data_IF_377693782669
#
_entry.id   IF_377693782669
#
_cell.length_a   1.000
_cell.length_b   1.000
_cell.length_c   1.000
_cell.angle_alpha   90.00
_cell.angle_beta   90.00
_cell.angle_gamma   90.00
#
_symmetry.space_group_name_H-M   'P 1'
#
loop_
_entity.id
_entity.type
_entity.pdbx_description
1 polymer ?
#
# COMPACT_ATOMS: atom_id res chain seq x y z
N UNK A 1 -23.20 -3.63 22.74
CA UNK A 1 -23.42 -1.89 23.56
C UNK A 1 -21.93 -1.57 23.06
N UNK A 2 -21.67 -0.85 22.15
CA UNK A 2 -20.24 -0.37 21.78
C UNK A 2 -20.31 0.59 22.80
N UNK A 3 -19.36 0.05 24.07
CA UNK A 3 -18.41 1.37 24.96
C UNK A 3 -17.48 1.94 23.61
N UNK A 4 -18.01 3.41 23.61
CA UNK A 4 -16.88 4.70 23.06
C UNK A 4 -15.15 3.88 23.06
N UNK A 5 -15.05 3.06 22.33
CA UNK A 5 -13.19 3.57 22.03
C UNK A 5 -13.08 5.16 21.89
N UNK A 6 -12.20 5.68 23.19
CA UNK A 6 -11.81 7.14 23.26
C UNK A 6 -10.45 6.83 22.27
N UNK A 7 -10.47 7.18 21.57
CA UNK A 7 -9.76 6.91 20.33
C UNK A 7 -8.33 8.07 20.74
N UNK A 8 -8.77 9.50 21.20
CA UNK A 8 -7.97 9.97 21.24
C UNK A 8 -6.77 9.69 22.31
N UNK A 9 -7.20 9.39 23.64
CA UNK A 9 -6.30 8.82 24.85
C UNK A 9 -5.50 7.82 24.45
N UNK A 10 -5.97 6.67 23.19
CA UNK A 10 -4.88 5.54 22.99
C UNK A 10 -3.73 5.41 22.20
N UNK A 11 -4.02 6.34 21.67
CA UNK A 11 -2.73 6.76 20.68
C UNK A 11 -1.48 7.04 21.63
N UNK A 12 -2.08 7.97 22.12
CA UNK A 12 -0.95 8.72 23.40
C UNK A 12 -0.62 7.44 24.48
N UNK A 13 -1.31 6.79 24.85
CA UNK A 13 -1.57 5.74 25.59
C UNK A 13 -0.08 4.75 25.00
N UNK A 14 -0.66 4.39 23.58
CA UNK A 14 0.33 3.22 23.17
C UNK A 14 1.49 3.17 23.02
N UNK A 15 1.62 4.84 22.26
CA UNK A 15 3.07 6.11 22.08
C UNK A 15 3.75 5.39 23.45
N UNK A 16 3.29 5.78 24.76
CA UNK A 16 4.30 5.81 25.93
C UNK A 16 4.57 4.90 26.40
N UNK A 17 3.77 3.52 26.36
CA UNK A 17 3.81 1.96 26.51
C UNK A 17 4.97 2.04 25.40
N UNK A 18 4.80 2.10 24.28
CA UNK A 18 6.30 1.83 23.05
C UNK A 18 7.37 2.27 23.91
N UNK A 19 7.31 3.78 24.15
CA UNK A 19 8.48 4.26 24.53
C UNK A 19 9.01 3.75 25.69
N UNK A 20 8.26 3.31 26.91
CA UNK A 20 8.20 2.34 28.60
C UNK A 20 9.32 0.82 27.91
N UNK A 21 8.42 0.68 26.74
CA UNK A 21 9.56 -1.26 26.18
C UNK A 21 10.88 -0.26 25.81
N UNK A 22 10.81 0.75 25.19
CA UNK A 22 11.66 1.04 24.72
C UNK A 22 13.38 1.43 25.32
N UNK A 23 13.00 2.03 26.16
CA UNK A 23 12.97 2.47 27.49
C UNK A 23 13.80 1.44 28.65
N UNK A 24 13.13 0.31 28.73
CA UNK A 24 13.86 -0.88 29.27
C UNK A 24 14.70 -1.49 28.38
N UNK A 25 14.80 -1.49 27.34
CA UNK A 25 15.80 -2.17 26.57
C UNK A 25 16.89 -1.63 26.24
N UNK A 26 16.78 0.13 26.40
CA UNK A 26 17.94 1.28 26.44
C UNK A 26 17.49 2.85 26.54
N UNK A 27 17.89 2.91 27.77
CA UNK A 27 17.41 4.00 28.24
C UNK A 27 18.17 5.55 27.39
N UNK A 28 19.34 5.13 26.69
CA UNK A 28 19.83 6.24 26.02
C UNK A 28 19.20 6.11 24.80
N UNK A 29 18.31 5.15 24.26
CA UNK A 29 17.77 5.08 23.09
C UNK A 29 16.55 5.50 23.37
N UNK A 30 16.05 5.52 24.28
CA UNK A 30 15.00 6.24 24.58
C UNK A 30 15.01 7.61 24.66
N UNK A 31 15.99 8.33 25.46
CA UNK A 31 16.08 9.33 25.12
C UNK A 31 16.40 10.38 23.79
N UNK A 32 16.94 9.62 23.18
CA UNK A 32 17.11 9.87 21.46
C UNK A 32 16.11 10.41 20.53
N UNK A 33 14.98 9.39 21.42
CA UNK A 33 13.68 9.45 20.34
C UNK A 33 13.08 10.90 20.33
N UNK A 34 12.11 11.11 19.67
CA UNK A 34 11.03 12.63 19.70
C UNK A 34 9.96 12.10 19.12
N UNK A 35 8.84 11.78 20.11
CA UNK A 35 7.83 11.73 19.60
C UNK A 35 6.96 12.29 18.54
N UNK A 36 7.33 14.02 18.80
CA UNK A 36 6.83 15.13 18.20
C UNK A 36 7.68 15.71 16.99
N UNK A 37 8.81 14.69 16.18
CA UNK A 37 9.45 15.13 15.44
C UNK A 37 8.47 14.38 14.29
N UNK A 38 9.21 15.52 12.81
CA UNK A 38 8.12 15.37 11.88
C UNK A 38 8.86 13.96 11.43
N UNK A 39 9.57 12.89 11.78
CA UNK A 39 9.83 11.66 11.26
C UNK A 39 8.91 10.53 12.18
N UNK A 40 8.34 9.81 11.50
CA UNK A 40 7.67 8.48 12.51
C UNK A 40 8.78 8.02 13.65
N UNK A 41 8.12 8.24 14.75
CA UNK A 41 8.98 6.67 15.69
C UNK A 41 9.30 5.71 15.06
N UNK A 42 9.01 4.73 14.50
CA UNK A 42 9.11 3.72 13.74
C UNK A 42 10.74 3.95 13.14
N UNK A 43 10.89 5.17 12.21
CA UNK A 43 11.78 5.46 11.43
C UNK A 43 13.03 5.58 12.30
N UNK A 44 12.60 6.47 13.27
CA UNK A 44 13.58 7.01 14.53
C UNK A 44 14.43 5.65 14.92
N UNK A 45 13.28 4.55 15.51
CA UNK A 45 14.03 3.26 15.77
C UNK A 45 14.93 2.37 14.66
N UNK A 46 13.99 2.78 13.63
CA UNK A 46 15.06 1.82 12.57
C UNK A 46 16.47 2.38 12.57
N UNK A 47 16.72 3.66 12.35
CA UNK A 47 17.53 4.56 12.16
C UNK A 47 18.59 4.49 13.22
N UNK A 48 17.86 4.36 14.77
CA UNK A 48 19.29 4.73 16.18
C UNK A 48 19.12 3.26 16.50
N UNK A 49 18.39 2.62 16.49
CA UNK A 49 18.82 0.82 16.97
C UNK A 49 19.15 -0.55 16.70
N UNK A 50 20.03 -0.62 17.10
CA UNK A 50 20.19 -1.86 16.54
C UNK A 50 19.53 -2.88 16.56
N UNK A 51 19.57 -4.09 15.54
CA UNK A 51 18.68 -5.11 15.11
C UNK A 51 18.48 -5.72 17.03
N UNK A 52 19.61 -6.09 17.30
CA UNK A 52 19.98 -6.70 18.63
C UNK A 52 18.57 -6.43 19.60
N UNK A 53 18.40 -4.50 19.59
CA UNK A 53 17.16 -3.58 20.59
C UNK A 53 16.43 -3.91 19.82
N UNK A 54 16.17 -3.33 18.21
CA UNK A 54 14.50 -3.69 17.73
C UNK A 54 14.23 -5.25 18.10
N UNK A 55 14.84 -5.79 17.86
CA UNK A 55 14.47 -7.47 18.31
C UNK A 55 14.00 -8.05 20.10
N UNK A 56 14.38 -7.14 21.17
CA UNK A 56 14.13 -7.36 21.86
C UNK A 56 12.91 -6.21 22.42
N UNK A 57 12.67 -4.99 21.82
CA UNK A 57 11.51 -4.08 21.84
C UNK A 57 9.96 -4.84 20.99
N UNK A 58 10.75 -5.31 19.75
CA UNK A 58 9.09 -6.34 19.21
C UNK A 58 8.84 -7.37 20.80
N UNK A 59 9.72 -8.17 21.05
CA UNK A 59 9.70 -8.82 22.26
C UNK A 59 8.68 -8.45 23.10
N UNK A 60 8.90 -7.49 23.60
CA UNK A 60 8.53 -6.59 24.84
C UNK A 60 7.21 -6.19 24.49
N UNK A 61 7.25 -5.46 23.32
CA UNK A 61 5.93 -5.23 22.79
C UNK A 61 4.58 -5.91 22.95
N UNK A 62 5.51 -7.30 21.92
CA UNK A 62 4.23 -8.15 21.24
C UNK A 62 3.35 -8.94 22.68
N UNK A 63 3.48 -9.41 23.95
CA UNK A 63 2.74 -9.83 25.30
C UNK A 63 1.91 -8.37 25.53
N UNK A 64 1.94 -7.07 25.35
CA UNK A 64 1.32 -6.03 25.65
C UNK A 64 -0.22 -6.08 24.40
N UNK A 65 0.36 -6.59 23.38
CA UNK A 65 -0.54 -6.48 21.84
C UNK A 65 -1.03 -7.93 21.81
N UNK A 66 -0.73 -8.42 21.76
CA UNK A 66 -1.10 -10.06 22.00
C UNK A 66 -2.04 -10.13 22.87
N UNK A 67 -3.18 -9.55 22.98
CA UNK A 67 -3.99 -9.84 24.02
C UNK A 67 -5.71 -9.06 23.90
N UNK A 68 -6.53 -9.73 24.61
CA UNK A 68 -7.90 -9.08 24.28
C UNK A 68 -7.99 -7.43 24.36
N UNK A 69 -8.49 -7.20 22.63
CA UNK A 69 -9.10 -5.94 22.17
C UNK A 69 -10.14 -5.75 23.02
N UNK A 70 -10.47 -5.83 23.83
CA UNK A 70 -11.70 -5.34 25.50
C UNK A 70 -10.43 -4.23 25.94
N UNK A 71 -9.34 -4.03 25.72
CA UNK A 71 -8.31 -3.36 26.32
C UNK A 71 -7.69 -2.46 25.04
N UNK A 72 -8.54 -1.26 25.25
CA UNK A 72 -8.30 -0.32 23.87
C UNK A 72 -6.66 -0.61 23.68
N UNK A 73 -5.76 -0.35 24.78
CA UNK A 73 -4.52 0.03 24.29
C UNK A 73 -3.76 -1.11 23.35
N UNK A 74 -4.31 -2.70 23.72
CA UNK A 74 -3.53 -3.72 23.43
C UNK A 74 -3.95 -3.23 22.04
N UNK A 75 -5.20 -3.02 21.34
CA UNK A 75 -5.30 -3.14 19.78
C UNK A 75 -4.76 -1.70 19.25
N UNK A 76 -4.48 -0.85 19.97
CA UNK A 76 -3.26 -0.01 19.27
C UNK A 76 -2.12 0.08 19.56
N UNK A 77 -1.27 -0.81 20.28
CA UNK A 77 -0.34 -1.35 20.50
C UNK A 77 0.07 -2.48 19.13
N UNK A 78 -1.37 -3.08 19.01
CA UNK A 78 -1.39 -4.37 17.64
C UNK A 78 -0.56 -3.69 16.46
N UNK A 79 -1.54 -2.41 16.74
CA UNK A 79 -1.39 -1.59 15.36
C UNK A 79 0.00 -0.87 14.92
N UNK A 80 1.03 -1.23 15.63
CA UNK A 80 2.48 -0.65 15.91
C UNK A 80 3.43 -1.86 15.15
N UNK A 81 3.09 -3.48 15.54
CA UNK A 81 3.28 -4.15 14.83
C UNK A 81 3.98 -3.99 12.96
N UNK A 82 3.59 -3.74 12.47
CA UNK A 82 3.52 -3.32 11.23
C UNK A 82 4.90 -1.93 10.94
N UNK A 83 5.08 -1.32 11.54
CA UNK A 83 6.00 -0.43 11.81
C UNK A 83 7.22 -0.86 12.25
N UNK A 84 7.06 -1.82 13.54
CA UNK A 84 8.03 -2.05 13.91
C UNK A 84 8.78 -3.18 13.64
N UNK A 85 8.01 -4.06 12.31
CA UNK A 85 8.70 -5.17 11.59
C UNK A 85 8.21 -6.43 12.58
N UNK A 86 7.32 -6.56 13.44
CA UNK A 86 6.97 -8.25 14.00
C UNK A 86 6.37 -9.05 12.89
N UNK A 87 7.15 -9.85 13.11
CA UNK A 87 6.65 -10.98 12.27
C UNK A 87 5.76 -12.22 12.97
N UNK A 88 4.71 -12.53 11.34
CA UNK A 88 3.73 -13.42 12.20
C UNK A 88 3.03 -13.46 13.41
N UNK A 89 2.39 -12.14 13.48
CA UNK A 89 1.42 -11.60 14.74
C UNK A 89 0.32 -12.56 14.94
N UNK A 90 -0.17 -13.02 16.05
CA UNK A 90 -1.36 -13.30 16.32
C UNK A 90 -2.52 -12.74 16.19
N UNK A 91 -3.19 -12.70 14.96
CA UNK A 91 -4.47 -12.04 14.45
C UNK A 91 -5.50 -12.48 14.94
N UNK A 92 -5.75 -13.32 15.80
CA UNK A 92 -6.76 -13.98 16.27
C UNK A 92 -7.64 -13.18 17.16
N UNK A 93 -6.88 -11.97 17.87
CA UNK A 93 -7.46 -10.91 18.45
C UNK A 93 -8.36 -9.81 17.72
N UNK A 94 -7.87 -9.83 16.31
CA UNK A 94 -8.04 -8.52 15.82
C UNK A 94 -9.96 -9.68 14.91
N UNK A 95 -9.44 -10.65 14.62
CA UNK A 95 -10.75 -11.59 13.95
C UNK A 95 -12.05 -11.90 14.91
N UNK A 96 -11.18 -11.89 16.36
CA UNK A 96 -12.25 -12.08 17.52
C UNK A 96 -13.29 -10.64 17.80
N UNK A 97 -12.58 -9.86 17.57
CA UNK A 97 -12.93 -8.10 17.37
C UNK A 97 -14.39 -8.29 16.68
N UNK A 98 -13.87 -8.44 15.18
CA UNK A 98 -14.55 -8.04 14.15
C UNK A 98 -16.05 -9.22 14.27
N UNK A 99 -15.90 -10.33 14.76
CA UNK A 99 -16.68 -11.58 14.97
C UNK A 99 -17.49 -10.79 16.34
N UNK A 100 -16.95 -10.02 17.32
CA UNK A 100 -17.95 -9.45 18.19
C UNK A 100 -18.62 -8.22 17.60
N UNK A 101 -18.33 -7.58 16.84
CA UNK A 101 -18.40 -6.28 16.30
C UNK A 101 -19.43 -6.67 15.13
N UNK A 102 -19.95 -7.66 14.89
CA UNK A 102 -20.35 -8.12 13.41
C UNK A 102 -21.70 -7.48 13.20
N UNK A 103 -22.38 -7.78 14.12
CA UNK A 103 -24.16 -7.47 14.37
C UNK A 103 -24.40 -5.87 15.25
N UNK A 104 -23.29 -5.33 15.47
CA UNK A 104 -23.77 -3.91 16.09
C UNK A 104 -24.34 -3.00 15.02
N UNK A 105 -25.09 -1.85 15.54
CA UNK A 105 -25.37 -0.95 14.36
C UNK A 105 -23.93 -0.05 14.04
N UNK A 106 -24.29 0.52 12.41
CA UNK A 106 -23.33 1.08 11.79
C UNK A 106 -23.33 2.29 12.28
N UNK A 107 -21.88 3.13 12.91
CA UNK A 107 -21.83 4.22 13.11
C UNK A 107 -20.22 4.80 13.14
N UNK A 108 -19.94 6.09 12.71
CA UNK A 108 -18.80 6.34 12.55
C UNK A 108 -17.83 5.57 13.55
N UNK A 109 -18.26 5.68 14.91
CA UNK A 109 -17.45 5.13 15.78
C UNK A 109 -16.80 3.50 15.47
N UNK A 110 -17.92 3.03 14.74
CA UNK A 110 -17.76 1.73 14.32
C UNK A 110 -16.84 1.64 13.22
N UNK A 111 -17.38 2.24 12.14
CA UNK A 111 -17.05 1.94 10.92
C UNK A 111 -15.30 2.30 10.81
N UNK A 112 -15.02 3.43 11.99
CA UNK A 112 -13.69 3.36 11.43
C UNK A 112 -12.61 2.65 12.89
N UNK A 113 -13.21 1.75 13.29
CA UNK A 113 -12.62 0.93 14.20
C UNK A 113 -12.26 -0.55 13.53
N UNK A 114 -13.49 -1.21 12.49
CA UNK A 114 -13.21 -2.06 11.44
C UNK A 114 -12.31 -1.45 10.65
N UNK A 115 -11.83 -0.12 9.99
CA UNK A 115 -11.16 0.63 9.42
C UNK A 115 -10.08 0.24 9.67
N UNK A 116 -9.64 0.93 10.97
CA UNK A 116 -8.60 0.28 11.89
C UNK A 116 -7.66 -1.44 11.67
N UNK A 117 -8.60 -2.11 12.29
CA UNK A 117 -8.82 -3.22 12.68
C UNK A 117 -8.14 -3.86 10.86
N UNK A 118 -8.68 -3.37 9.76
CA UNK A 118 -8.16 -3.77 8.76
C UNK A 118 -7.27 -3.52 8.00
N UNK A 119 -6.91 -2.27 8.42
CA UNK A 119 -5.22 -1.52 8.10
C UNK A 119 -4.34 -2.53 8.61
N UNK A 120 -4.95 -3.34 10.00
CA UNK A 120 -3.93 -4.06 10.75
C UNK A 120 -3.98 -5.17 10.12
N UNK A 121 -4.93 -6.31 9.66
CA UNK A 121 -4.98 -7.20 8.69
C UNK A 121 -4.17 -7.52 7.75
N UNK A 122 -4.67 -5.88 6.65
CA UNK A 122 -4.04 -5.88 5.47
C UNK A 122 -2.71 -5.89 5.23
N UNK A 123 -2.02 -5.13 6.68
CA UNK A 123 -0.66 -5.19 6.44
C UNK A 123 0.37 -6.36 7.58
N UNK A 124 -0.32 -7.39 8.47
CA UNK A 124 0.37 -8.20 8.91
C UNK A 124 -0.03 -9.57 8.09
N UNK A 125 -1.12 -9.31 6.79
CA UNK A 125 -1.74 -10.91 6.38
C UNK A 125 -0.39 -11.14 6.28
N UNK A 126 -0.14 -12.82 6.10
CA UNK A 126 0.70 -13.66 5.63
C UNK A 126 0.00 -15.04 6.11
N UNK A 127 0.80 -16.42 4.81
CA UNK A 127 0.42 -17.17 5.06
C UNK A 127 0.65 -18.22 6.62
N UNK A 128 1.08 -17.62 7.73
CA UNK A 128 0.78 -18.14 8.87
C UNK A 128 -0.49 -18.18 9.26
N UNK A 129 -1.22 -16.69 9.02
CA UNK A 129 -2.40 -16.45 9.85
C UNK A 129 -3.53 -17.07 8.89
N UNK A 130 -3.57 -17.87 7.87
CA UNK A 130 -4.61 -18.08 6.80
C UNK A 130 -5.58 -18.86 7.41
N UNK A 131 -5.41 -19.17 8.79
CA UNK A 131 -6.90 -20.08 9.18
C UNK A 131 -7.73 -18.94 10.12
N UNK A 132 -7.22 -17.81 10.09
CA UNK A 132 -7.79 -16.72 11.30
C UNK A 132 -8.38 -16.05 9.70
N UNK A 133 -7.67 -15.91 8.35
CA UNK A 133 -8.41 -15.17 7.81
C UNK A 133 -9.86 -15.81 7.08
N UNK A 134 -9.02 -16.88 7.06
CA UNK A 134 -10.74 -18.07 6.29
C UNK A 134 -11.75 -17.83 7.35
N UNK A 135 -11.51 -17.83 8.68
CA UNK A 135 -12.09 -17.64 10.04
C UNK A 135 -13.41 -16.51 9.59
N UNK A 136 -12.44 -15.30 9.60
CA UNK A 136 -12.46 -14.16 9.31
C UNK A 136 -13.72 -13.51 8.14
N UNK A 137 -13.17 -14.44 7.27
CA UNK A 137 -14.16 -14.28 5.94
C UNK A 137 -15.36 -15.08 5.73
N UNK A 138 -15.56 -15.96 6.46
CA UNK A 138 -16.71 -16.67 6.44
C UNK A 138 -17.60 -16.36 7.70
N UNK A 139 -17.37 -15.29 8.59
CA UNK A 139 -18.20 -14.44 9.97
C UNK A 139 -19.04 -14.07 8.68
N UNK A 140 -20.61 -14.55 8.68
CA UNK A 140 -21.92 -13.80 7.90
C UNK A 140 -22.39 -12.75 8.31
N UNK A 141 -22.00 -11.40 8.25
CA UNK A 141 -22.28 -10.08 8.49
C UNK A 141 -22.56 -8.60 7.21
N UNK A 142 -23.28 -7.98 7.32
CA UNK A 142 -23.52 -6.97 6.40
C UNK A 142 -22.80 -6.18 7.28
N UNK A 143 -22.54 -5.76 8.37
CA UNK A 143 -22.11 -4.99 9.13
C UNK A 143 -20.39 -4.92 8.34
N UNK A 144 -19.50 -5.81 8.36
CA UNK A 144 -18.38 -5.95 7.87
C UNK A 144 -18.13 -6.49 7.12
N UNK A 145 -18.99 -6.25 5.81
CA UNK A 145 -18.31 -7.02 4.31
C UNK A 145 -17.74 -6.21 3.54
N UNK A 146 -17.79 -4.88 4.13
CA UNK A 146 -16.97 -3.73 3.56
C UNK A 146 -15.66 -4.02 3.56
N UNK A 147 -14.97 -4.69 4.77
CA UNK A 147 -13.93 -4.70 5.14
C UNK A 147 -13.26 -6.00 5.25
N UNK A 148 -14.48 -7.14 4.41
CA UNK A 148 -14.22 -8.62 4.06
C UNK A 148 -13.64 -8.71 2.76
N UNK A 149 -14.66 -7.31 1.92
CA UNK A 149 -14.17 -7.13 0.58
C UNK A 149 -12.82 -6.64 0.71
N UNK A 150 -12.42 -5.87 1.06
CA UNK A 150 -10.84 -5.09 1.13
C UNK A 150 -10.09 -6.16 1.47
N UNK A 151 -9.82 -7.27 2.51
CA UNK A 151 -9.23 -8.24 2.50
C UNK A 151 -8.96 -9.46 1.39
N UNK A 152 -10.01 -9.73 0.84
CA UNK A 152 -9.97 -10.51 -0.44
C UNK A 152 -9.34 -9.85 -1.24
N UNK A 153 -9.52 -8.17 -1.67
CA UNK A 153 -8.96 -7.68 -2.73
C UNK A 153 -7.53 -7.44 -2.48
N UNK A 154 -7.16 -7.29 -1.15
CA UNK A 154 -5.89 -6.79 -0.46
C UNK A 154 -4.77 -8.62 -0.99
N UNK A 155 -5.37 -9.77 -0.07
CA UNK A 155 -4.84 -11.32 0.13
C UNK A 155 -4.71 -11.45 -1.79
N UNK A 156 -5.85 -11.25 -2.47
CA UNK A 156 -5.19 -11.90 -3.73
C UNK A 156 -4.50 -10.94 -4.70
N UNK A 157 -4.46 -9.41 -4.62
CA UNK A 157 -3.26 -8.53 -4.87
C UNK A 157 -2.27 -9.10 -4.17
N UNK A 158 -1.32 -9.33 -3.23
CA UNK A 158 -0.42 -10.00 -2.34
C UNK A 158 -0.40 -11.96 -3.47
N UNK A 159 -0.99 -12.10 -4.50
CA UNK A 159 -1.25 -13.16 -4.54
C UNK A 159 -1.30 -14.32 -3.66
N UNK A 160 -1.34 -13.91 -2.25
CA UNK A 160 -1.17 -15.29 -1.21
C UNK A 160 -2.69 -15.68 -1.21
N UNK A 161 -3.77 -15.24 -1.64
CA UNK A 161 -5.46 -15.85 -1.34
C UNK A 161 -5.31 -16.77 -2.67
N UNK A 162 -4.84 -16.51 -3.87
CA UNK A 162 -4.80 -17.08 -4.96
C UNK A 162 -3.85 -18.67 -5.00
N UNK A 163 -2.88 -18.49 -4.23
CA UNK A 163 -1.72 -19.97 -3.72
C UNK A 163 -2.79 -20.68 -2.06
N UNK A 164 -3.63 -20.23 -2.04
CA UNK A 164 -4.25 -20.56 -0.85
C UNK A 164 -5.75 -21.84 -1.17
N UNK A 165 -5.41 -23.10 -1.29
CA UNK A 165 -6.42 -24.00 -1.25
C UNK A 165 -7.53 -23.63 -0.75
N UNK A 166 -7.74 -23.43 0.72
CA UNK A 166 -8.58 -23.28 1.87
C UNK A 166 -9.40 -22.44 1.31
N UNK A 167 -9.07 -21.11 0.57
CA UNK A 167 -10.04 -20.02 0.12
C UNK A 167 -10.28 -19.99 -0.92
N UNK A 168 -10.52 -21.33 -1.71
CA UNK A 168 -10.73 -21.17 -2.92
C UNK A 168 -12.28 -21.05 -3.01
N UNK A 169 -13.21 -21.66 -1.77
CA UNK A 169 -14.60 -21.49 -1.79
C UNK A 169 -14.72 -19.65 -2.15
N UNK A 170 -14.34 -18.88 -1.82
CA UNK A 170 -14.69 -17.41 -1.88
C UNK A 170 -14.96 -17.18 -3.45
N UNK A 171 -14.50 -18.10 -4.43
CA UNK A 171 -14.86 -18.00 -5.92
C UNK A 171 -16.53 -17.83 -6.07
N UNK A 172 -17.14 -19.21 -5.21
CA UNK A 172 -18.67 -19.16 -5.00
C UNK A 172 -19.02 -18.82 -4.10
N UNK A 173 -18.71 -18.01 -3.49
CA UNK A 173 -19.23 -17.42 -1.91
C UNK A 173 -20.13 -16.32 -2.30
N UNK A 174 -20.83 -15.78 -1.36
CA UNK A 174 -21.51 -14.13 -0.60
C UNK A 174 -20.95 -13.05 -1.32
N UNK A 175 -19.90 -13.04 -1.71
CA UNK A 175 -19.04 -12.06 -2.39
C UNK A 175 -18.98 -11.31 -3.72
N UNK A 176 -19.58 -12.42 -4.13
CA UNK A 176 -19.53 -12.45 -5.81
C UNK A 176 -20.91 -11.43 -5.97
N UNK A 177 -21.04 -10.47 -6.86
CA UNK A 177 -21.77 -9.82 -7.81
C UNK A 177 -21.63 -8.67 -6.66
N UNK A 178 -21.54 -8.50 -5.86
CA UNK A 178 -21.21 -7.46 -4.71
C UNK A 178 -20.81 -5.82 -5.67
N UNK A 179 -19.92 -6.03 -6.36
CA UNK A 179 -18.95 -5.31 -6.80
C UNK A 179 -18.38 -5.61 -8.14
N UNK A 180 -17.54 -5.20 -8.73
CA UNK A 180 -17.22 -5.47 -10.27
C UNK A 180 -15.89 -6.10 -9.78
N UNK A 181 -15.31 -5.03 -8.82
CA UNK A 181 -13.79 -5.65 -8.31
C UNK A 181 -13.58 -6.45 -7.12
N UNK A 182 -14.39 -6.71 -6.65
CA UNK A 182 -14.47 -7.57 -5.82
C UNK A 182 -14.25 -9.08 -6.54
N UNK A 183 -15.45 -8.94 -7.69
CA UNK A 183 -15.74 -10.34 -8.84
C UNK A 183 -14.07 -9.93 -9.78
N UNK A 184 -13.90 -9.62 -9.87
CA UNK A 184 -12.56 -9.77 -10.96
C UNK A 184 -11.62 -10.15 -10.14
N UNK A 185 -11.36 -9.74 -8.26
CA UNK A 185 -10.21 -10.68 -7.36
C UNK A 185 -10.40 -11.87 -7.24
N UNK A 186 -12.28 -12.34 -7.17
CA UNK A 186 -12.36 -13.56 -6.96
C UNK A 186 -11.79 -14.03 -8.19
N UNK A 187 -12.08 -13.77 -9.85
CA UNK A 187 -12.05 -14.46 -11.43
C UNK A 187 -10.35 -14.54 -10.89
N UNK A 188 -9.43 -13.42 -10.70
CA UNK A 188 -8.32 -13.99 -10.51
C UNK A 188 -7.90 -15.07 -9.31
N UNK A 189 -8.86 -15.69 -8.10
CA UNK A 189 -8.66 -17.05 -7.47
C UNK A 189 -8.63 -18.19 -8.76
N UNK A 190 -9.67 -18.20 -9.80
CA UNK A 190 -9.98 -19.14 -10.49
C UNK A 190 -9.06 -19.52 -11.05
N UNK A 191 -8.48 -18.19 -11.81
CA UNK A 191 -7.38 -18.59 -12.87
C UNK A 191 -6.12 -19.00 -12.86
N UNK A 192 -5.77 -18.75 -11.11
CA UNK A 192 -4.73 -19.29 -10.53
C UNK A 192 -5.05 -20.97 -10.54
N UNK A 193 -5.69 -21.48 -10.12
CA UNK A 193 -6.25 -22.67 -9.48
C UNK A 193 -5.89 -23.35 -11.11
N UNK A 194 -6.48 -23.39 -12.46
CA UNK A 194 -6.02 -23.60 -13.34
C UNK A 194 -4.66 -23.55 -13.75
N UNK A 195 -4.05 -22.30 -13.80
CA UNK A 195 -2.29 -22.56 -13.90
C UNK A 195 -1.15 -22.87 -13.34
N UNK A 196 -2.40 -23.63 -12.25
CA UNK A 196 -0.87 -24.53 -10.84
C UNK A 196 -0.68 -25.44 -11.45
N UNK A 197 -0.95 -26.25 -12.47
CA UNK A 197 -0.33 -27.32 -13.70
C UNK A 197 0.91 -26.77 -14.24
N UNK A 198 0.98 -25.57 -14.83
CA UNK A 198 2.44 -25.35 -15.14
C UNK A 198 3.54 -24.46 -14.65
N UNK A 199 4.74 -25.23 -13.69
CA UNK A 199 5.71 -24.66 -13.27
C UNK A 199 5.62 -23.45 -12.67
N UNK A 200 6.84 -23.69 -10.95
CA UNK A 200 6.87 -22.75 -10.39
C UNK A 200 8.07 -22.40 -11.02
N UNK A 201 8.27 -21.04 -9.84
CA UNK A 201 9.58 -20.56 -9.33
C UNK A 201 9.46 -19.01 -9.16
N UNK A 202 9.76 -18.74 -7.65
CA UNK A 202 9.42 -17.26 -7.17
C UNK A 202 10.54 -16.65 -7.17
N UNK A 203 10.37 -15.36 -7.00
CA UNK A 203 11.13 -14.38 -6.40
C UNK A 203 10.81 -13.28 -5.44
N UNK A 204 11.57 -13.15 -4.59
CA UNK A 204 10.82 -12.29 -3.52
C UNK A 204 11.20 -10.47 -4.08
N UNK A 205 10.36 -9.64 -3.33
CA UNK A 205 11.06 -8.30 -3.58
C UNK A 205 10.38 -7.24 -2.03
N UNK A 206 11.15 -6.81 -1.13
CA UNK A 206 10.87 -6.17 -0.50
C UNK A 206 10.10 -4.53 -0.78
N UNK A 207 9.18 -4.54 0.56
CA UNK A 207 8.65 -3.04 0.40
C UNK A 207 9.46 -1.92 1.18
N UNK A 208 9.27 -0.76 1.03
CA UNK A 208 10.14 0.44 1.74
C UNK A 208 9.22 1.47 2.18
N UNK A 209 8.73 2.70 2.72
CA UNK A 209 8.39 2.62 3.83
C UNK A 209 7.80 4.12 3.66
N UNK A 210 6.24 3.73 3.97
CA UNK A 210 5.32 4.88 3.65
C UNK A 210 5.25 6.62 4.65
N UNK A 211 5.54 7.87 4.46
CA UNK A 211 5.53 8.72 5.16
C UNK A 211 4.29 9.62 4.73
N UNK A 212 3.21 10.24 5.29
CA UNK A 212 2.08 10.74 5.14
C UNK A 212 1.98 12.22 4.41
N UNK A 213 1.24 11.76 3.02
CA UNK A 213 0.59 13.49 2.48
C UNK A 213 -0.61 12.63 1.60
N UNK A 214 -1.32 12.97 2.26
CA UNK A 214 -3.20 12.24 1.77
C UNK A 214 -3.27 13.69 0.58
N UNK A 215 -3.16 12.28 -0.38
CA UNK A 215 -3.53 12.93 -2.25
C UNK A 215 -3.09 12.19 -2.91
N UNK A 216 -3.48 11.44 -4.32
CA UNK A 216 -3.42 10.94 -4.65
C UNK A 216 -1.80 10.93 -5.57
N UNK A 217 -1.67 9.85 -5.29
CA UNK A 217 0.39 9.60 -5.90
C UNK A 217 0.27 9.17 -7.09
N UNK A 218 1.76 9.81 -8.03
CA UNK A 218 1.74 9.62 -9.21
C UNK A 218 2.27 8.18 -9.44
N UNK A 219 1.58 7.16 -10.33
CA UNK A 219 2.42 5.86 -10.88
C UNK A 219 2.70 6.06 -11.76
N UNK A 220 4.03 5.58 -12.48
CA UNK A 220 4.33 5.66 -14.20
C UNK A 220 4.58 4.32 -14.39
N UNK A 221 3.78 4.29 -15.17
CA UNK A 221 3.75 3.03 -16.14
C UNK A 221 4.16 3.31 -17.73
N UNK A 222 5.33 2.62 -18.05
CA UNK A 222 5.66 2.23 -19.08
C UNK A 222 5.31 1.47 -20.51
N UNK A 223 4.49 2.09 -20.51
CA UNK A 223 3.42 1.14 -21.85
C UNK A 223 3.79 1.17 -23.58
N UNK A 224 3.43 -0.13 -23.94
CA UNK A 224 4.35 0.07 -25.30
C UNK A 224 3.56 0.52 -26.65
N UNK A 225 3.76 1.12 -27.43
CA UNK A 225 3.20 1.97 -28.31
C UNK A 225 2.63 1.96 -29.05
N UNK A 226 2.15 0.35 -29.53
CA UNK A 226 1.22 -0.41 -29.96
C UNK A 226 -0.14 -0.39 -29.20
N UNK A 227 0.28 -0.28 -27.87
CA UNK A 227 -0.88 -0.52 -26.28
C UNK A 227 -1.35 0.55 -25.83
N UNK A 228 -0.35 1.39 -26.23
CA UNK A 228 -0.64 2.78 -25.47
C UNK A 228 -1.71 3.95 -26.69
N UNK A 229 -1.24 3.64 -28.15
CA UNK A 229 -2.63 3.52 -29.18
C UNK A 229 -4.01 3.06 -28.53
N UNK A 230 -4.06 1.41 -28.23
CA UNK A 230 -5.41 0.89 -28.13
C UNK A 230 -6.19 1.71 -27.05
N UNK A 231 -4.86 2.00 -25.83
CA UNK A 231 -5.39 2.82 -24.64
C UNK A 231 -6.32 4.30 -24.76
N UNK A 232 -5.58 4.71 -25.97
CA UNK A 232 -5.84 6.22 -26.20
C UNK A 232 -7.64 5.83 -26.51
N UNK A 233 -7.99 4.86 -27.11
CA UNK A 233 -9.60 4.80 -28.01
C UNK A 233 -10.23 4.33 -26.46
N UNK A 234 -10.08 3.52 -25.87
CA UNK A 234 -10.89 2.96 -24.72
C UNK A 234 -11.52 4.57 -24.04
N UNK A 235 -12.73 4.02 -23.32
CA UNK A 235 -13.06 4.81 -22.22
C UNK A 235 -12.51 5.01 -20.78
N UNK A 236 -12.55 6.34 -19.74
CA UNK A 236 -11.55 6.82 -19.45
C UNK A 236 -11.64 5.58 -18.48
N UNK A 237 -12.41 4.92 -17.66
CA UNK A 237 -12.69 3.63 -16.63
C UNK A 237 -11.88 2.83 -17.01
N UNK A 238 -11.74 2.02 -18.42
CA UNK A 238 -11.30 1.30 -19.25
C UNK A 238 -9.96 1.51 -19.57
N UNK A 239 -9.20 2.36 -19.52
CA UNK A 239 -8.07 2.89 -19.36
C UNK A 239 -7.58 2.85 -17.94
N UNK A 240 -8.18 2.70 -17.07
CA UNK A 240 -7.37 3.16 -15.51
C UNK A 240 -7.60 1.87 -15.36
N UNK A 241 -8.56 1.14 -15.51
CA UNK A 241 -8.38 -0.55 -15.09
C UNK A 241 -7.47 -1.19 -16.14
N UNK A 242 -7.15 -1.12 -17.66
CA UNK A 242 -5.56 -1.55 -17.84
C UNK A 242 -4.49 -1.69 -17.07
N UNK A 243 -4.54 0.30 -17.03
CA UNK A 243 -3.21 0.52 -16.45
C UNK A 243 -3.04 -0.30 -14.86
N UNK A 244 -4.35 -0.54 -13.93
CA UNK A 244 -4.34 -1.51 -12.70
C UNK A 244 -3.91 -2.82 -13.41
N UNK A 245 -4.40 -3.17 -14.17
CA UNK A 245 -3.93 -4.45 -14.64
C UNK A 245 -2.64 -4.88 -14.91
N UNK A 246 -1.97 -3.81 -15.62
CA UNK A 246 -0.78 -3.87 -15.98
C UNK A 246 -0.15 -3.88 -14.63
N UNK A 247 -0.33 -2.79 -13.60
CA UNK A 247 0.70 -2.73 -12.49
C UNK A 247 0.53 -3.86 -11.62
N UNK A 248 -0.55 -4.72 -11.69
CA UNK A 248 -1.07 -5.74 -10.57
C UNK A 248 -0.38 -7.38 -11.24
N UNK A 249 -0.14 -7.06 -12.86
CA UNK A 249 0.39 -8.19 -13.41
C UNK A 249 1.61 -8.17 -13.49
N UNK A 250 2.22 -7.09 -13.19
CA UNK A 250 3.90 -6.50 -13.27
C UNK A 250 4.39 -6.68 -14.96
N UNK A 251 3.29 -6.52 -15.71
CA UNK A 251 3.59 -6.56 -17.26
C UNK A 251 4.50 -5.42 -17.61
N UNK A 252 4.63 -4.21 -17.34
CA UNK A 252 5.19 -3.33 -17.43
C UNK A 252 6.00 -2.87 -16.79
N UNK A 253 7.22 -2.12 -16.83
CA UNK A 253 8.05 -1.62 -16.50
C UNK A 253 7.16 -0.44 -15.17
N UNK A 254 7.14 -0.69 -14.06
CA UNK A 254 6.72 0.38 -13.18
C UNK A 254 7.67 1.46 -12.34
N UNK A 255 7.15 2.70 -11.96
CA UNK A 255 7.70 3.32 -10.99
C UNK A 255 6.74 4.39 -10.25
N UNK A 256 7.44 3.89 -9.30
CA UNK A 256 6.46 5.58 -8.13
C UNK A 256 7.44 6.39 -7.67
N UNK A 257 7.21 7.55 -7.09
CA UNK A 257 8.33 8.26 -6.33
C UNK A 257 7.42 8.70 -4.88
N UNK A 258 6.59 7.53 -4.75
CA UNK A 258 5.68 8.04 -3.42
C UNK A 258 5.61 9.51 -3.67
N UNK A 259 5.06 9.98 -2.16
CA UNK A 259 5.00 11.48 -1.69
C UNK A 259 6.08 12.49 -1.95
N UNK A 260 7.40 12.05 -3.08
CA UNK A 260 8.11 13.02 -2.59
C UNK A 260 7.72 13.83 -4.23
N UNK A 261 6.57 13.30 -5.06
CA UNK A 261 6.14 14.13 -6.36
C UNK A 261 6.15 15.71 -6.09
N UNK A 262 5.91 16.13 -5.46
CA UNK A 262 5.57 17.77 -5.34
C UNK A 262 7.00 18.11 -5.21
N UNK A 263 7.38 17.78 -4.45
CA UNK A 263 9.06 18.36 -4.46
C UNK A 263 9.96 17.86 -5.42
N UNK A 264 9.94 16.71 -5.83
CA UNK A 264 10.22 16.72 -7.51
C UNK A 264 9.75 17.56 -8.20
N UNK A 265 8.79 17.59 -8.72
CA UNK A 265 8.73 18.45 -9.51
C UNK A 265 8.67 20.21 -9.30
N UNK A 266 8.88 21.08 -7.81
CA UNK A 266 9.51 22.24 -8.00
C UNK A 266 11.14 22.12 -8.14
N UNK A 267 11.97 21.07 -7.69
CA UNK A 267 13.35 20.83 -8.16
C UNK A 267 13.48 20.89 -9.69
N UNK A 268 12.61 19.96 -10.74
CA UNK A 268 12.85 19.99 -11.89
C UNK A 268 12.36 20.90 -12.69
N UNK A 269 11.17 21.79 -11.98
CA UNK A 269 11.17 23.34 -12.53
C UNK A 269 11.85 23.50 -12.82
N UNK A 270 12.69 24.43 -11.45
CA UNK A 270 14.27 25.13 -12.01
C UNK A 270 15.84 24.38 -12.88
N UNK A 271 15.35 23.02 -13.13
CA UNK A 271 16.28 22.45 -13.81
C UNK A 271 16.30 22.47 -15.81
N UNK A 272 14.99 21.93 -15.83
CA UNK A 272 14.07 21.60 -16.98
C UNK A 272 12.94 22.30 -17.31
N UNK A 273 12.55 23.60 -16.70
CA UNK A 273 11.18 24.33 -16.68
C UNK A 273 10.07 24.07 -16.42
N UNK A 274 8.67 24.88 -15.96
CA UNK A 274 7.86 24.78 -15.90
C UNK A 274 6.42 23.29 -16.40
N UNK A 275 6.62 23.72 -17.95
CA UNK A 275 6.18 22.41 -18.70
C UNK A 275 6.38 20.96 -19.20
N UNK A 276 8.08 20.98 -18.89
CA UNK A 276 8.80 19.78 -19.07
C UNK A 276 8.71 19.44 -17.74
N UNK A 277 8.73 19.79 -16.66
CA UNK A 277 8.46 19.59 -15.12
C UNK A 277 7.49 18.82 -14.86
N UNK A 278 5.99 19.36 -15.29
CA UNK A 278 4.94 19.14 -14.89
C UNK A 278 4.41 18.22 -16.15
N UNK A 279 5.30 17.36 -17.47
CA UNK A 279 4.99 16.65 -17.68
C UNK A 279 5.75 15.73 -17.42
N UNK A 280 7.01 15.22 -16.78
CA UNK A 280 7.60 14.52 -16.30
C UNK A 280 7.07 13.88 -15.14
N UNK A 281 6.58 14.98 -14.42
CA UNK A 281 6.10 14.43 -12.74
C UNK A 281 4.26 13.56 -13.34
N UNK A 282 3.43 14.64 -13.65
CA UNK A 282 2.12 14.38 -13.66
C UNK A 282 1.32 13.83 -15.51
N UNK A 283 2.52 13.88 -16.24
CA UNK A 283 1.39 13.88 -17.53
C UNK A 283 1.47 15.35 -18.47
N UNK A 284 2.07 15.06 -19.83
CA UNK A 284 1.97 16.08 -20.55
C UNK A 284 -0.11 16.11 -21.32
N UNK A 285 -0.17 14.99 -21.46
CA UNK A 285 -1.54 14.97 -22.01
C UNK A 285 -2.67 14.59 -20.98
N UNK A 286 -3.59 15.20 -20.80
CA UNK A 286 -5.01 14.65 -19.99
C UNK A 286 -5.59 13.51 -20.49
N UNK A 287 -5.74 12.20 -19.82
CA UNK A 287 -6.30 11.24 -20.89
C UNK A 287 -7.63 10.81 -19.89
N UNK A 288 -7.97 11.83 -18.93
CA UNK A 288 -9.35 11.50 -18.03
C UNK A 288 -10.07 13.08 -17.88
N UNK A 289 -10.23 13.95 -19.17
CA UNK A 289 -10.56 14.88 -19.49
C UNK A 289 -12.03 15.33 -18.90
N UNK A 290 -12.70 14.54 -18.75
CA UNK A 290 -13.69 14.48 -17.95
C UNK A 290 -13.97 14.21 -16.27
N UNK A 291 -12.85 14.16 -15.79
CA UNK A 291 -12.49 13.47 -14.17
C UNK A 291 -13.97 12.56 -13.89
N UNK A 292 -13.70 11.40 -14.68
CA UNK A 292 -14.30 10.06 -14.61
C UNK A 292 -13.77 9.08 -13.32
N UNK A 293 -12.70 9.28 -13.01
CA UNK A 293 -11.44 8.90 -12.45
C UNK A 293 -10.88 9.75 -11.77
N UNK A 294 -9.95 9.39 -10.67
CA UNK A 294 -8.70 9.95 -9.81
C UNK A 294 -7.69 10.78 -10.46
N UNK A 295 -7.52 10.22 -11.97
CA UNK A 295 -6.69 11.45 -12.86
C UNK A 295 -5.90 10.42 -13.77
N UNK A 296 -5.76 10.03 -14.82
CA UNK A 296 -5.27 9.84 -15.51
C UNK A 296 -4.32 10.57 -16.66
N UNK A 297 -3.49 10.40 -16.77
CA UNK A 297 -2.52 11.66 -17.59
C UNK A 297 -1.22 10.54 -18.38
N UNK A 298 -1.00 11.21 -19.30
CA UNK A 298 0.34 10.38 -20.11
C UNK A 298 1.49 11.61 -21.11
N UNK A 299 2.59 10.51 -21.47
CA UNK A 299 3.27 11.18 -22.26
C UNK A 299 3.56 10.18 -23.78
N UNK A 300 3.32 10.57 -25.04
CA UNK A 300 3.19 9.71 -25.73
C UNK A 300 4.55 9.71 -25.78
N UNK A 301 5.17 8.82 -27.07
CA UNK A 301 6.87 7.67 -26.97
C UNK A 301 7.57 9.25 -27.52
N UNK A 302 6.87 10.11 -28.35
CA UNK A 302 7.73 11.24 -28.95
C UNK A 302 8.04 11.82 -28.20
N UNK A 303 6.84 12.46 -26.93
CA UNK A 303 7.66 13.46 -25.80
C UNK A 303 8.33 12.45 -24.88
N UNK A 304 8.08 11.09 -24.37
CA UNK A 304 8.93 10.33 -23.89
C UNK A 304 10.61 10.27 -24.27
N UNK A 305 10.73 10.60 -25.34
CA UNK A 305 11.94 10.70 -25.90
C UNK A 305 12.85 11.69 -25.59
N UNK A 306 12.11 13.27 -26.03
CA UNK A 306 12.67 14.50 -25.67
C UNK A 306 12.78 14.37 -23.95
N UNK A 307 11.71 14.07 -22.71
CA UNK A 307 11.78 14.09 -21.53
C UNK A 307 13.44 13.45 -21.13
N UNK A 308 12.81 12.31 -21.60
CA UNK A 308 14.22 11.85 -21.45
C UNK A 308 15.33 12.05 -21.36
N UNK A 309 15.66 12.81 -22.47
CA UNK A 309 16.77 13.54 -23.11
C UNK A 309 16.87 14.59 -22.12
N UNK A 310 16.26 14.98 -21.72
CA UNK A 310 15.78 16.40 -20.58
C UNK A 310 16.70 16.09 -19.10
N UNK A 311 16.02 14.90 -18.60
CA UNK A 311 16.27 14.23 -17.78
C UNK A 311 18.32 13.40 -17.68
N UNK A 312 18.20 13.28 -18.46
CA UNK A 312 19.68 12.97 -18.92
C UNK A 312 20.79 14.31 -18.83
N UNK A 313 20.38 15.41 -19.16
CA UNK A 313 21.17 16.26 -18.81
C UNK A 313 21.23 16.73 -17.50
N UNK A 314 20.14 16.16 -16.29
CA UNK A 314 20.04 16.58 -15.15
C UNK A 314 21.68 15.86 -14.18
N UNK A 315 22.40 16.72 -13.63
CA UNK A 315 23.55 16.52 -12.71
C UNK A 315 23.05 16.10 -11.63
N UNK A 316 22.22 14.30 -11.26
CA UNK A 316 21.90 13.87 -9.66
C UNK A 316 23.02 14.66 -8.89
N UNK A 317 23.84 14.21 -9.20
CA UNK A 317 25.54 14.57 -7.69
C UNK A 317 25.19 15.67 -7.10
N UNK A 318 24.47 16.97 -7.69
CA UNK A 318 24.44 18.01 -6.93
C UNK A 318 23.47 18.42 -6.73
N UNK A 319 22.42 17.29 -6.30
CA UNK A 319 20.83 17.03 -5.65
C UNK A 319 20.84 16.65 -4.46
N UNK A 320 20.42 17.59 -3.67
CA UNK A 320 20.19 17.27 -2.37
C UNK A 320 19.82 15.55 -1.86
N UNK A 321 18.36 15.63 -2.79
CA UNK A 321 17.56 14.15 -2.87
C UNK A 321 17.51 14.44 -4.23
N UNK A 322 18.46 13.49 -4.61
CA UNK A 322 18.67 12.83 -6.11
C UNK A 322 17.70 11.69 -6.42
N UNK A 323 17.25 10.64 -5.41
CA UNK A 323 16.61 9.61 -5.43
C UNK A 323 15.56 9.66 -6.22
N UNK A 324 14.43 10.52 -6.03
CA UNK A 324 12.86 10.70 -6.74
C UNK A 324 13.30 10.40 -8.47
N UNK A 325 14.08 11.88 -8.38
CA UNK A 325 14.80 12.13 -9.80
C UNK A 325 15.22 11.29 -10.46
N UNK A 326 16.25 10.39 -9.89
CA UNK A 326 16.96 9.28 -10.75
C UNK A 326 16.10 8.32 -10.73
N UNK A 327 15.04 7.91 -10.22
CA UNK A 327 14.11 7.44 -10.41
C UNK A 327 13.02 7.50 -11.90
N UNK A 328 12.41 8.84 -11.86
CA UNK A 328 12.12 9.18 -13.02
C UNK A 328 13.17 9.00 -14.49
N UNK A 329 14.15 9.59 -14.11
CA UNK A 329 15.34 9.53 -15.23
C UNK A 329 15.48 7.84 -15.64
N UNK A 330 15.43 7.12 -14.77
CA UNK A 330 15.87 5.15 -14.51
C UNK A 330 14.19 4.78 -16.06
N UNK A 331 13.50 5.24 -15.30
CA UNK A 331 11.84 4.75 -16.07
C UNK A 331 11.64 5.75 -17.49
N UNK A 332 11.87 7.16 -17.41
CA UNK A 332 11.94 7.39 -19.14
C UNK A 332 12.93 7.21 -20.21
N UNK A 333 14.15 6.74 -19.59
CA UNK A 333 15.59 6.53 -20.35
C UNK A 333 15.18 4.88 -20.92
N UNK A 334 14.85 4.27 -19.90
CA UNK A 334 14.24 2.99 -20.01
C UNK A 334 12.62 2.40 -21.14
N UNK A 335 12.04 2.98 -20.89
CA UNK A 335 10.82 3.68 -21.48
C UNK A 335 11.11 4.47 -23.51
N UNK A 336 11.99 5.47 -23.20
CA UNK A 336 12.65 5.96 -24.56
C UNK A 336 13.20 5.10 -25.52
N UNK A 337 14.29 3.99 -24.71
CA UNK A 337 15.36 3.14 -25.60
C UNK A 337 13.80 1.89 -26.03
N UNK A 338 12.72 1.55 -25.52
CA UNK A 338 12.08 0.82 -25.98
C UNK A 338 10.64 1.51 -27.09
N UNK A 339 10.82 2.65 -27.31
CA UNK A 339 9.83 3.09 -28.02
C UNK A 339 8.45 3.36 -27.38
N UNK A 340 8.12 2.86 -25.74
CA UNK A 340 7.30 2.92 -25.39
C UNK A 340 6.60 4.64 -24.76
N UNK A 341 5.80 4.64 -24.56
CA UNK A 341 4.74 5.85 -24.21
C UNK A 341 5.05 5.53 -22.49
N UNK A 342 4.48 6.80 -21.37
CA UNK A 342 4.23 6.51 -20.19
C UNK A 342 2.86 7.06 -19.90
N UNK A 343 1.95 6.33 -18.95
CA UNK A 343 0.88 6.76 -18.53
C UNK A 343 1.21 6.74 -16.98
N UNK A 344 0.57 8.09 -16.36
CA UNK A 344 1.16 8.17 -15.16
C UNK A 344 -0.38 8.82 -14.66
N UNK A 345 -0.85 7.50 -13.52
CA UNK A 345 -1.82 7.07 -12.86
C UNK A 345 -1.92 7.79 -11.41
N UNK A 346 -2.66 8.75 -11.47
CA UNK A 346 -2.99 9.08 -10.12
C UNK A 346 -3.87 8.69 -8.88
N UNK A 347 -2.93 8.19 -7.74
CA UNK A 347 -4.02 6.94 -7.33
C UNK A 347 -3.82 7.32 -5.44
#
# INVERSE_FOLDING_TARGET
MFVKLDRKNQSEAATSELLRVVEEVNPELANMLDPDASMSLFDQLKARASRTELNAIREGVRPLAERSFDDPLARYLFGYFPGLGVKNPDISYVVDEMERLKDEEMGPELDAVLNFDLTILCEVMSASNIDQLDRLLRIESDTIAGQQSVVIQTGVRKKFFREAPQLQWLAASRFRDRNKYLDGALDRMLSASDNNSVAGVSTESEPLADDVVSGPLPIYVSVPAGEYSSLLSADAETRVDAMFDVMEEETYPVADIDKLHAATHRVLVELVGEDAATAIVYGGADLDPQQETDGLRGNDPGDVDKLSSLLADVDLGTLEDSLAVGELAGIYAAAAKRGDAIAVLMN
#
